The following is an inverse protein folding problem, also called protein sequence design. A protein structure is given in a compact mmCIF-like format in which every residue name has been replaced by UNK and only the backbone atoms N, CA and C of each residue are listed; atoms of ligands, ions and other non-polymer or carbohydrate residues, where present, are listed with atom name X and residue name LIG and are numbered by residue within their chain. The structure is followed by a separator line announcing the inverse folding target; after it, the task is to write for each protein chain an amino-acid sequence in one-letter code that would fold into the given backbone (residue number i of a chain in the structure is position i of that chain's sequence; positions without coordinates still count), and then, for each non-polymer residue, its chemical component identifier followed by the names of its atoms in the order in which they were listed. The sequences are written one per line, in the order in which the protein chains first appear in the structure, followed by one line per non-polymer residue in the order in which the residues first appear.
data_IF_806047771903
#
_entry.id   IF_806047771903
#
_cell.length_a   1.000
_cell.length_b   1.000
_cell.length_c   1.000
_cell.angle_alpha   90.00
_cell.angle_beta   90.00
_cell.angle_gamma   90.00
#
_symmetry.space_group_name_H-M   'P 1'
#
loop_
_entity.id
_entity.type
_entity.pdbx_description
1 polymer ?
#
# COMPACT_ATOMS: atom_id res chain seq x y z
N UNK A 1 7.71 24.98 -67.78
CA UNK A 1 7.09 24.17 -66.64
C UNK A 1 5.69 24.91 -66.39
N UNK A 2 4.73 24.54 -66.45
CA UNK A 2 3.88 23.53 -66.22
C UNK A 2 3.60 24.09 -64.26
N UNK A 3 2.16 24.67 -64.25
CA UNK A 3 0.39 23.93 -64.53
C UNK A 3 -0.41 24.79 -63.54
N UNK A 4 -1.91 25.19 -64.46
CA UNK A 4 -2.57 26.09 -64.02
C UNK A 4 -3.58 24.90 -63.18
N UNK A 5 -4.28 25.69 -62.31
CA UNK A 5 -5.84 25.57 -61.79
C UNK A 5 -6.17 26.15 -61.36
N UNK A 6 -7.44 25.84 -61.98
CA UNK A 6 -9.19 26.85 -61.85
C UNK A 6 -9.91 26.00 -61.23
N UNK A 7 -10.52 27.06 -60.96
CA UNK A 7 -12.10 26.63 -59.91
C UNK A 7 -13.55 25.91 -61.01
N UNK A 8 -14.24 25.35 -60.13
CA UNK A 8 -15.77 25.53 -60.31
C UNK A 8 -16.30 24.32 -61.47
N UNK A 9 -17.19 23.46 -59.74
CA UNK A 9 -18.85 23.36 -60.47
C UNK A 9 -19.52 22.35 -60.99
N UNK A 10 -20.00 21.42 -59.87
CA UNK A 10 -21.93 21.49 -59.76
C UNK A 10 -22.02 19.97 -60.45
N UNK A 11 -22.84 18.43 -60.49
CA UNK A 11 -24.26 18.69 -59.78
C UNK A 11 -24.53 16.67 -59.93
N UNK A 12 -25.65 16.60 -58.80
CA UNK A 12 -26.39 15.49 -59.25
C UNK A 12 -26.07 13.74 -59.29
N UNK A 13 -26.64 12.78 -59.24
CA UNK A 13 -28.14 12.53 -58.57
C UNK A 13 -28.13 10.95 -58.14
N UNK A 14 -29.07 10.31 -57.66
CA UNK A 14 -29.79 9.54 -57.74
C UNK A 14 -29.52 8.72 -56.53
N UNK A 15 -29.90 7.69 -56.35
CA UNK A 15 -30.70 5.97 -55.69
C UNK A 15 -30.35 4.75 -56.46
N UNK A 16 -30.29 3.45 -55.82
CA UNK A 16 -30.93 2.47 -56.04
C UNK A 16 -30.60 1.82 -54.93
N UNK A 17 -31.74 0.91 -54.37
CA UNK A 17 -31.69 -0.59 -53.43
C UNK A 17 -31.25 -1.38 -54.29
N UNK A 18 -30.56 -2.43 -53.87
CA UNK A 18 -31.13 -4.05 -53.60
C UNK A 18 -31.09 -4.95 -52.43
N UNK A 19 -31.61 -5.18 -51.93
CA UNK A 19 -32.19 -6.21 -50.88
C UNK A 19 -31.71 -7.83 -51.57
N UNK A 20 -30.80 -8.48 -51.01
CA UNK A 20 -31.44 -9.89 -51.18
C UNK A 20 -30.98 -10.83 -50.00
N UNK A 21 -32.33 -11.87 -49.68
CA UNK A 21 -32.29 -12.61 -48.36
C UNK A 21 -32.28 -14.14 -49.31
N UNK A 22 -31.60 -14.80 -48.34
CA UNK A 22 -32.07 -16.19 -47.75
C UNK A 22 -30.74 -16.59 -47.97
N UNK A 23 -30.65 -17.82 -46.56
CA UNK A 23 -31.48 -18.63 -46.16
C UNK A 23 -30.96 -19.90 -46.07
N UNK A 24 -30.53 -20.58 -44.82
CA UNK A 24 -30.66 -22.23 -45.20
C UNK A 24 -28.92 -23.10 -45.18
N UNK A 25 -28.78 -24.38 -44.35
CA UNK A 25 -27.71 -25.08 -44.54
C UNK A 25 -27.42 -25.75 -43.10
N UNK A 26 -28.43 -26.62 -42.67
CA UNK A 26 -27.45 -27.47 -41.26
C UNK A 26 -27.42 -28.56 -42.40
N UNK A 27 -26.20 -29.43 -41.37
CA UNK A 27 -25.62 -30.49 -41.78
C UNK A 27 -24.83 -30.86 -40.60
N UNK A 28 -25.33 -32.16 -39.80
CA UNK A 28 -25.01 -33.08 -39.05
C UNK A 28 -23.67 -33.93 -39.36
N UNK A 29 -22.96 -34.46 -38.03
CA UNK A 29 -22.49 -35.43 -38.15
C UNK A 29 -21.79 -35.27 -37.10
N UNK A 30 -21.49 -36.16 -35.75
CA UNK A 30 -19.82 -37.63 -35.96
C UNK A 30 -19.27 -37.03 -34.64
N UNK A 31 -19.34 -37.75 -33.46
CA UNK A 31 -18.38 -38.44 -32.60
C UNK A 31 -18.39 -38.10 -31.74
N UNK A 32 -18.79 -38.81 -30.58
CA UNK A 32 -17.78 -39.11 -28.81
C UNK A 32 -16.23 -39.28 -29.40
N UNK A 33 -15.34 -38.18 -28.35
CA UNK A 33 -13.88 -38.58 -27.79
C UNK A 33 -13.81 -38.36 -26.54
N UNK A 34 -13.31 -39.15 -25.95
CA UNK A 34 -13.10 -38.64 -24.01
C UNK A 34 -11.96 -37.83 -23.88
N UNK A 35 -12.91 -36.51 -22.91
CA UNK A 35 -11.08 -35.85 -22.47
C UNK A 35 -10.73 -36.69 -20.95
N UNK A 36 -9.40 -36.60 -20.98
CA UNK A 36 -9.03 -36.95 -20.04
C UNK A 36 -7.47 -35.86 -19.93
N UNK A 37 -7.68 -35.67 -18.73
CA UNK A 37 -6.59 -34.39 -18.16
C UNK A 37 -5.61 -35.02 -18.07
N UNK A 38 -4.30 -34.15 -18.54
CA UNK A 38 -3.05 -34.62 -18.57
C UNK A 38 -2.15 -33.25 -18.41
N UNK A 39 -1.74 -32.73 -16.80
CA UNK A 39 -0.78 -32.24 -16.21
C UNK A 39 0.36 -32.12 -16.70
N UNK A 40 1.13 -31.03 -17.17
CA UNK A 40 2.23 -30.89 -17.91
C UNK A 40 3.60 -30.54 -16.76
N UNK A 41 4.35 -30.76 -15.95
CA UNK A 41 5.36 -30.73 -15.39
C UNK A 41 6.43 -30.79 -16.24
N UNK A 42 7.56 -30.44 -16.44
CA UNK A 42 8.84 -30.28 -17.16
C UNK A 42 9.91 -29.94 -16.21
N UNK A 43 10.56 -31.26 -16.11
CA UNK A 43 11.99 -31.25 -15.63
C UNK A 43 12.77 -30.94 -16.87
N UNK A 44 14.23 -30.22 -16.49
CA UNK A 44 15.29 -29.65 -17.43
C UNK A 44 16.82 -30.46 -16.70
N UNK A 45 17.38 -31.57 -17.65
CA UNK A 45 18.31 -32.37 -17.68
C UNK A 45 19.57 -30.92 -18.00
N UNK A 46 20.49 -31.19 -17.26
CA UNK A 46 22.09 -30.33 -18.07
C UNK A 46 22.70 -31.63 -18.35
N UNK A 47 23.26 -30.83 -19.86
CA UNK A 47 24.38 -31.52 -20.71
C UNK A 47 25.74 -30.73 -20.33
N UNK A 48 26.91 -31.23 -20.09
CA UNK A 48 28.65 -30.97 -20.35
C UNK A 48 29.00 -31.10 -21.62
N UNK A 49 30.10 -30.13 -22.08
CA UNK A 49 31.15 -30.48 -22.89
C UNK A 49 32.09 -29.57 -22.87
N UNK A 50 33.39 -30.36 -23.25
CA UNK A 50 34.87 -29.72 -22.88
C UNK A 50 35.41 -29.81 -23.62
N UNK A 51 37.34 -29.42 -23.59
CA UNK A 51 38.34 -29.71 -24.39
C UNK A 51 38.76 -27.93 -24.61
N UNK A 52 39.72 -27.41 -24.99
CA UNK A 52 41.10 -27.95 -24.87
C UNK A 52 42.01 -26.94 -24.80
N UNK A 53 43.24 -26.67 -24.29
CA UNK A 53 44.43 -25.45 -24.02
C UNK A 53 45.10 -25.05 -25.52
N UNK A 54 45.74 -24.27 -25.83
CA UNK A 54 47.17 -23.18 -25.05
C UNK A 54 47.77 -22.22 -25.49
N UNK A 55 48.52 -21.00 -25.45
CA UNK A 55 49.00 -20.90 -24.50
C UNK A 55 49.49 -18.74 -24.09
N UNK A 56 50.61 -18.69 -23.25
CA UNK A 56 50.50 -17.81 -22.15
C UNK A 56 51.68 -16.45 -23.09
N UNK A 57 51.58 -15.28 -22.40
CA UNK A 57 53.21 -14.98 -21.92
C UNK A 57 53.18 -14.46 -20.37
N UNK A 58 53.79 -15.44 -19.48
CA UNK A 58 54.45 -14.21 -18.33
C UNK A 58 54.06 -12.95 -17.66
N UNK A 59 54.08 -12.36 -16.43
CA UNK A 59 54.56 -11.64 -15.71
C UNK A 59 54.76 -12.10 -13.96
N UNK A 60 56.03 -12.02 -13.36
CA UNK A 60 55.58 -12.92 -11.94
C UNK A 60 55.56 -11.73 -10.71
N UNK A 61 55.04 -11.93 -9.84
CA UNK A 61 55.77 -11.31 -8.02
C UNK A 61 54.96 -12.82 -7.17
N UNK A 62 56.10 -13.16 -6.39
CA UNK A 62 55.71 -13.76 -5.47
C UNK A 62 54.48 -13.28 -4.08
N UNK A 63 54.46 -13.78 -3.17
CA UNK A 63 54.34 -13.93 -2.09
C UNK A 63 53.63 -14.86 -1.19
N UNK A 64 54.44 -16.04 -0.64
CA UNK A 64 54.03 -17.01 0.51
C UNK A 64 52.90 -16.63 1.36
N UNK A 65 51.98 -17.76 1.40
CA UNK A 65 51.05 -18.76 2.20
C UNK A 65 51.36 -18.46 3.99
N UNK A 66 50.72 -18.25 5.05
CA UNK A 66 49.52 -19.60 5.18
C UNK A 66 48.66 -19.82 6.15
N UNK A 67 47.48 -20.82 5.67
CA UNK A 67 46.81 -21.70 6.44
C UNK A 67 45.83 -21.21 7.44
N UNK A 68 44.91 -21.39 6.77
CA UNK A 68 43.43 -21.18 8.25
C UNK A 68 42.35 -22.38 7.79
N UNK A 69 42.33 -23.03 8.62
CA UNK A 69 41.82 -24.78 8.19
C UNK A 69 40.11 -24.69 8.39
N UNK A 70 40.08 -25.33 7.13
CA UNK A 70 38.17 -25.66 7.30
C UNK A 70 37.58 -26.46 8.67
N UNK A 71 36.56 -25.87 9.16
CA UNK A 71 35.43 -26.36 9.81
C UNK A 71 34.13 -26.62 8.83
N UNK A 72 34.03 -27.63 9.19
CA UNK A 72 32.81 -28.18 8.15
C UNK A 72 31.88 -28.40 9.52
N UNK A 73 30.41 -27.80 9.37
CA UNK A 73 29.21 -27.39 10.16
C UNK A 73 27.89 -28.39 9.24
N UNK A 74 27.53 -29.52 10.13
CA UNK A 74 26.43 -30.56 9.41
C UNK A 74 25.63 -29.89 10.13
N UNK A 75 24.24 -29.94 9.47
CA UNK A 75 22.80 -29.43 10.42
C UNK A 75 22.13 -30.71 9.94
N UNK A 76 21.67 -31.49 11.16
CA UNK A 76 20.63 -32.68 11.23
C UNK A 76 19.12 -32.40 10.51
N UNK A 77 18.70 -32.41 9.75
CA UNK A 77 17.54 -32.85 9.16
C UNK A 77 16.65 -33.88 9.74
N UNK A 78 15.80 -33.14 10.68
CA UNK A 78 14.85 -34.76 11.38
C UNK A 78 13.58 -34.79 10.08
N UNK A 79 13.62 -36.07 9.70
CA UNK A 79 12.76 -36.69 9.07
C UNK A 79 11.36 -37.30 9.88
N UNK A 80 10.53 -36.89 9.67
CA UNK A 80 9.09 -37.14 10.75
C UNK A 80 8.65 -38.42 9.34
N UNK A 81 8.44 -39.62 10.46
CA UNK A 81 7.49 -41.00 9.72
C UNK A 81 6.30 -40.85 9.98
N UNK A 82 5.36 -41.00 8.66
CA UNK A 82 4.11 -41.85 8.74
C UNK A 82 4.35 -42.67 9.38
N UNK A 83 2.72 -43.22 10.05
CA UNK A 83 2.39 -44.58 10.22
C UNK A 83 1.33 -44.39 10.44
N UNK A 84 0.12 -45.40 9.82
CA UNK A 84 -0.98 -45.67 10.67
C UNK A 84 -1.61 -46.59 11.08
N UNK A 85 -3.06 -46.22 11.25
CA UNK A 85 -3.95 -47.39 11.48
C UNK A 85 -4.17 -48.00 12.44
N UNK A 86 -5.25 -48.17 13.67
CA UNK A 86 -5.86 -49.01 13.74
C UNK A 86 -7.09 -48.74 14.78
N UNK A 87 -8.64 -49.28 13.93
CA UNK A 87 -9.32 -49.00 14.23
C UNK A 87 -10.28 -49.96 15.60
N UNK A 88 -11.23 -49.99 16.48
CA UNK A 88 -11.91 -50.41 17.20
C UNK A 88 -13.66 -49.68 17.08
N UNK A 89 -14.28 -51.15 17.14
CA UNK A 89 -15.77 -50.98 16.53
C UNK A 89 -16.22 -51.41 18.03
N UNK A 90 -17.74 -50.41 18.20
CA UNK A 90 -18.99 -51.01 18.72
C UNK A 90 -19.88 -50.27 18.13
N UNK A 91 -21.01 -50.70 17.83
CA UNK A 91 -22.39 -50.52 17.18
C UNK A 91 -23.49 -50.77 18.39
N UNK A 92 -24.24 -49.71 18.96
CA UNK A 92 -25.93 -50.67 19.04
C UNK A 92 -26.23 -49.27 18.51
N UNK A 93 -27.44 -49.84 17.77
CA UNK A 93 -28.73 -48.92 17.26
C UNK A 93 -30.08 -48.73 18.19
N UNK A 94 -31.10 -48.56 17.30
CA UNK A 94 -31.79 -47.18 18.18
C UNK A 94 -32.88 -47.49 18.84
N UNK A 95 -34.05 -46.42 19.28
CA UNK A 95 -35.45 -46.55 18.05
C UNK A 95 -36.16 -44.79 18.04
N UNK A 96 -36.55 -44.60 16.74
CA UNK A 96 -37.66 -43.57 16.45
C UNK A 96 -38.47 -43.40 17.17
N UNK A 97 -38.96 -42.30 17.27
CA UNK A 97 -39.78 -41.54 16.42
C UNK A 97 -40.26 -39.59 17.06
N UNK A 98 -40.62 -39.10 15.98
CA UNK A 98 -41.01 -37.86 15.35
C UNK A 98 -42.23 -37.22 16.42
N UNK A 99 -42.33 -35.45 15.77
CA UNK A 99 -42.51 -34.80 16.69
C UNK A 99 -44.32 -34.41 16.71
N UNK A 100 -43.99 -33.32 17.73
CA UNK A 100 -44.36 -31.52 17.24
C UNK A 100 -44.06 -30.61 18.28
N UNK A 101 -44.12 -29.13 17.70
CA UNK A 101 -44.61 -27.72 18.16
C UNK A 101 -43.62 -27.17 19.03
N UNK A 102 -43.44 -26.13 18.05
CA UNK A 102 -42.64 -24.66 18.52
C UNK A 102 -43.16 -23.75 19.60
N UNK A 103 -42.05 -23.33 19.96
CA UNK A 103 -43.05 -21.84 20.66
C UNK A 103 -40.76 -21.51 21.25
N UNK A 104 -41.06 -20.26 20.00
CA UNK A 104 -40.42 -19.25 19.62
C UNK A 104 -40.79 -17.93 21.43
N UNK A 105 -39.54 -18.21 21.88
CA UNK A 105 -39.58 -17.22 23.51
C UNK A 105 -38.33 -15.79 22.48
N UNK A 106 -38.94 -14.98 22.03
CA UNK A 106 -38.23 -13.82 21.73
C UNK A 106 -37.70 -13.25 23.02
N UNK A 107 -36.45 -12.68 24.00
CA UNK A 107 -36.36 -12.24 24.76
C UNK A 107 -36.01 -10.55 23.84
N UNK A 108 -37.27 -9.65 24.01
CA UNK A 108 -36.94 -8.56 23.53
C UNK A 108 -37.01 -7.81 24.67
N UNK A 109 -35.51 -6.74 25.33
CA UNK A 109 -35.09 -5.95 25.85
C UNK A 109 -33.79 -4.97 25.07
N UNK A 110 -34.79 -3.85 24.73
CA UNK A 110 -35.00 -2.72 25.01
C UNK A 110 -35.88 -1.97 24.27
N UNK A 111 -36.79 -1.72 24.91
CA UNK A 111 -37.14 -0.25 24.33
C UNK A 111 -39.09 0.05 25.40
N UNK A 112 -38.94 1.33 25.86
CA UNK A 112 -39.24 1.40 27.15
C UNK A 112 -40.56 1.50 26.88
N UNK A 113 -41.80 1.03 27.40
CA UNK A 113 -43.24 0.84 27.48
C UNK A 113 -43.63 0.69 29.18
N UNK A 114 -44.15 1.26 29.64
CA UNK A 114 -44.48 1.60 31.08
C UNK A 114 -45.79 1.56 31.26
N UNK A 115 -46.90 0.17 31.17
CA UNK A 115 -47.89 0.16 31.40
C UNK A 115 -48.87 -0.27 30.30
N UNK A 116 -49.99 -0.91 30.11
CA UNK A 116 -51.26 -0.84 29.09
C UNK A 116 -52.20 -0.94 30.29
N UNK A 117 -53.07 -0.35 29.96
CA UNK A 117 -54.50 -0.51 30.53
C UNK A 117 -55.44 -0.83 29.76
N UNK A 118 -56.37 -1.74 29.46
CA UNK A 118 -57.29 -2.23 28.43
C UNK A 118 -58.63 -2.30 29.20
N UNK A 119 -59.25 -1.19 28.74
CA UNK A 119 -61.25 -1.53 29.11
C UNK A 119 -61.85 -0.78 27.79
N UNK A 120 -62.78 -1.66 27.56
CA UNK A 120 -63.15 -1.92 26.04
C UNK A 120 -64.46 -1.11 25.67
N UNK A 121 -64.10 -0.30 24.53
CA UNK A 121 -64.93 -0.08 23.12
C UNK A 121 -64.67 1.32 22.66
N UNK A 122 -64.54 1.06 21.52
CA UNK A 122 -63.91 2.26 20.78
C UNK A 122 -62.42 2.63 20.51
N UNK A 123 -61.57 2.01 20.15
CA UNK A 123 -62.00 2.40 18.79
C UNK A 123 -61.64 3.79 17.60
N UNK A 124 -59.84 4.51 18.71
CA UNK A 124 -58.77 5.29 17.60
C UNK A 124 -57.59 5.97 18.33
N UNK A 125 -56.54 5.49 17.86
CA UNK A 125 -55.78 5.73 19.14
C UNK A 125 -54.62 7.02 17.97
N UNK A 126 -54.56 8.15 18.20
CA UNK A 126 -53.59 9.15 17.85
C UNK A 126 -52.61 9.56 19.09
N UNK A 127 -51.48 9.45 18.39
CA UNK A 127 -50.22 9.49 18.69
C UNK A 127 -50.08 11.22 18.05
N UNK A 128 -50.18 11.69 18.90
CA UNK A 128 -49.15 13.46 19.29
C UNK A 128 -47.99 13.07 19.96
N UNK A 129 -47.28 14.10 19.67
CA UNK A 129 -45.69 13.59 19.33
C UNK A 129 -45.91 14.55 20.97
N UNK A 130 -45.22 13.87 22.09
CA UNK A 130 -45.06 14.83 23.36
C UNK A 130 -43.47 15.41 23.64
N UNK A 131 -43.26 16.47 23.44
CA UNK A 131 -41.62 17.25 23.63
C UNK A 131 -41.30 16.95 25.49
N UNK A 132 -40.09 15.83 25.63
CA UNK A 132 -39.45 16.02 26.71
C UNK A 132 -38.13 15.96 26.68
N UNK A 133 -37.73 16.68 28.22
CA UNK A 133 -36.72 17.52 27.92
C UNK A 133 -35.50 17.18 28.23
N UNK A 134 -34.12 16.98 27.58
CA UNK A 134 -32.89 16.11 27.88
C UNK A 134 -32.62 15.53 28.58
N UNK A 135 -31.92 14.41 28.25
CA UNK A 135 -30.46 13.91 28.83
C UNK A 135 -29.53 13.99 28.06
N UNK A 136 -28.08 14.01 29.41
CA UNK A 136 -26.55 14.35 28.51
C UNK A 136 -26.54 13.89 27.78
N UNK A 137 -25.95 14.36 26.94
CA UNK A 137 -24.94 14.73 25.69
C UNK A 137 -23.64 13.64 25.41
N UNK A 138 -23.98 12.27 25.44
CA UNK A 138 -23.23 11.09 24.80
C UNK A 138 -23.24 11.24 23.78
N UNK A 139 -22.63 12.09 23.39
CA UNK A 139 -22.64 11.91 21.47
C UNK A 139 -21.61 10.46 21.54
N UNK A 140 -22.39 9.73 20.56
CA UNK A 140 -22.09 8.93 19.59
C UNK A 140 -20.13 9.33 18.77
N UNK A 141 -19.30 8.77 19.37
CA UNK A 141 -18.09 9.34 18.55
C UNK A 141 -18.57 8.59 17.31
N UNK A 142 -19.09 8.77 16.45
CA UNK A 142 -19.30 8.88 14.84
C UNK A 142 -18.00 8.88 14.33
N UNK A 143 -17.45 7.57 13.74
CA UNK A 143 -15.92 7.78 13.03
C UNK A 143 -16.37 8.52 12.00
N UNK A 144 -16.72 9.71 12.30
CA UNK A 144 -16.53 11.43 11.12
C UNK A 144 -15.24 10.77 10.56
N UNK A 145 -15.13 10.65 8.72
CA UNK A 145 -14.29 10.35 7.80
C UNK A 145 -12.92 10.63 8.56
N UNK A 146 -11.88 9.57 7.68
CA UNK A 146 -10.61 10.14 8.15
C UNK A 146 -9.41 10.72 7.11
N UNK A 147 -9.94 10.98 6.31
CA UNK A 147 -9.70 12.37 4.88
C UNK A 147 -9.89 13.50 6.49
N UNK A 148 -8.43 14.16 6.72
CA UNK A 148 -9.04 15.33 7.90
C UNK A 148 -8.23 16.70 6.99
N UNK A 149 -8.62 17.37 7.50
CA UNK A 149 -8.50 18.66 6.82
C UNK A 149 -6.93 19.21 7.73
N UNK A 150 -6.62 19.01 8.12
CA UNK A 150 -5.67 18.48 9.19
C UNK A 150 -5.04 17.74 9.94
N UNK A 151 -3.70 17.29 10.06
CA UNK A 151 -3.37 16.21 10.49
C UNK A 151 -3.22 16.62 12.01
N UNK A 152 -2.99 18.07 12.64
CA UNK A 152 -2.82 18.35 14.03
C UNK A 152 -4.08 18.08 14.11
N UNK A 153 -5.63 17.82 14.01
CA UNK A 153 -6.12 18.32 14.53
C UNK A 153 -7.35 16.76 14.63
N UNK A 154 -6.64 15.72 14.85
CA UNK A 154 -7.13 14.60 14.93
C UNK A 154 -5.83 13.67 15.39
N UNK A 155 -6.78 13.04 16.74
CA UNK A 155 -5.89 12.73 18.18
C UNK A 155 -5.11 11.53 17.51
N UNK A 156 -3.56 11.48 17.75
CA UNK A 156 -2.79 10.56 17.70
C UNK A 156 -2.34 9.79 16.22
N UNK A 157 -2.81 10.99 15.39
CA UNK A 157 -2.35 10.72 13.55
C UNK A 157 -0.98 11.81 13.34
N UNK A 158 -0.92 12.74 14.49
CA UNK A 158 0.13 13.55 14.62
C UNK A 158 1.37 12.58 14.85
N UNK A 159 0.92 11.73 15.65
CA UNK A 159 2.22 10.83 16.00
C UNK A 159 3.14 10.45 15.86
N UNK A 160 2.54 10.28 14.21
CA UNK A 160 3.24 9.47 13.05
C UNK A 160 4.30 10.52 12.41
N UNK A 161 4.22 12.42 12.52
CA UNK A 161 4.91 13.17 12.12
C UNK A 161 6.24 14.17 13.36
N UNK A 162 6.99 13.86 12.73
CA UNK A 162 8.17 14.87 14.02
C UNK A 162 7.78 15.95 14.15
N UNK A 163 7.47 16.30 15.85
CA UNK A 163 7.04 17.77 16.95
C UNK A 163 5.39 17.23 16.28
N UNK A 164 4.87 16.42 15.43
CA UNK A 164 3.32 16.35 15.79
C UNK A 164 3.26 17.23 13.63
N UNK A 165 4.47 18.03 13.20
CA UNK A 165 4.23 18.72 11.91
C UNK A 165 4.19 17.91 10.94
N UNK A 166 3.38 18.26 9.53
CA UNK A 166 3.55 17.68 8.16
C UNK A 166 4.43 18.57 7.32
N UNK A 167 4.78 17.70 6.39
CA UNK A 167 5.82 18.44 5.50
C UNK A 167 5.13 19.42 4.94
N UNK A 168 6.17 20.83 5.26
CA UNK A 168 5.36 22.20 5.00
C UNK A 168 5.56 22.41 3.16
N UNK A 169 4.72 23.31 2.56
CA UNK A 169 5.13 23.77 1.29
C UNK A 169 4.42 23.11 0.04
N UNK A 170 3.89 22.24 0.31
CA UNK A 170 2.95 21.35 -0.59
C UNK A 170 1.27 21.95 -0.17
N UNK A 171 0.90 22.75 -0.83
CA UNK A 171 -0.48 23.47 -0.87
C UNK A 171 -1.67 23.32 -1.63
N UNK A 172 -1.31 21.98 -3.02
CA UNK A 172 -2.69 21.53 -3.58
C UNK A 172 -3.88 21.66 -2.18
N UNK A 173 -4.90 21.96 -2.53
CA UNK A 173 -5.91 21.99 -2.20
C UNK A 173 -7.16 20.45 -2.70
N UNK A 174 -6.55 19.73 -3.42
CA UNK A 174 -7.59 18.64 -3.94
C UNK A 174 -6.51 17.45 -3.53
N UNK A 175 -5.37 17.36 -2.79
CA UNK A 175 -4.84 16.47 -2.14
C UNK A 175 -5.69 16.81 -0.69
N UNK A 176 -6.12 14.83 -0.90
CA UNK A 176 -6.36 14.26 0.77
C UNK A 176 -5.14 13.80 1.65
N UNK A 177 -5.28 14.67 3.09
CA UNK A 177 -4.31 14.00 3.90
C UNK A 177 -5.72 12.62 4.90
N UNK A 178 -5.00 11.33 4.04
CA UNK A 178 -5.34 10.61 5.09
C UNK A 178 -4.65 10.17 6.32
N UNK A 179 -5.47 10.34 7.36
CA UNK A 179 -4.59 9.38 8.59
C UNK A 179 -5.04 8.17 8.65
N UNK A 180 -3.96 7.07 8.27
CA UNK A 180 -4.31 5.43 8.35
C UNK A 180 -4.65 4.86 9.18
N UNK A 181 -5.53 4.33 9.37
CA UNK A 181 -6.43 3.45 10.17
C UNK A 181 -6.81 2.69 9.77
N UNK A 182 -5.94 1.47 11.25
CA UNK A 182 -6.30 0.18 10.85
C UNK A 182 -6.35 -0.70 12.19
N UNK A 183 -7.89 -0.76 12.25
CA UNK A 183 -8.44 -2.03 13.73
C UNK A 183 -9.03 -0.35 14.90
N UNK A 184 -9.24 0.51 14.01
CA UNK A 184 -9.56 1.60 15.16
C UNK A 184 -8.48 2.55 15.42
N UNK A 185 -7.28 2.24 15.03
CA UNK A 185 -6.15 2.98 15.26
C UNK A 185 -5.28 3.61 14.55
N UNK A 186 -4.85 4.92 14.47
CA UNK A 186 -4.30 5.53 13.86
C UNK A 186 -3.11 4.84 13.96
N UNK A 187 -2.07 4.80 12.72
CA UNK A 187 -0.91 3.68 12.17
C UNK A 187 0.47 4.98 11.79
N UNK A 188 -0.41 5.36 10.71
CA UNK A 188 0.66 6.81 10.02
C UNK A 188 -0.38 7.44 8.99
N UNK A 189 0.71 8.42 8.10
CA UNK A 189 -0.06 9.45 7.60
C UNK A 189 0.21 9.25 6.34
N UNK A 190 -1.00 9.68 5.11
CA UNK A 190 -0.16 9.68 3.83
C UNK A 190 -1.40 11.07 3.12
N UNK A 191 -0.22 12.02 2.31
CA UNK A 191 -1.05 12.80 1.34
C UNK A 191 -1.36 12.40 0.28
N UNK A 192 -2.54 12.22 -0.17
CA UNK A 192 -2.74 11.56 -1.34
C UNK A 192 -3.40 12.22 -2.02
N UNK A 193 -3.45 12.07 -3.58
CA UNK A 193 -3.83 12.71 -4.92
C UNK A 193 -4.43 11.62 -5.67
N UNK A 194 -5.94 12.26 -5.30
CA UNK A 194 -7.28 11.80 -6.02
C UNK A 194 -7.12 11.16 -7.45
N UNK A 195 -6.58 12.40 -8.49
CA UNK A 195 -6.07 12.78 -9.59
C UNK A 195 -5.73 11.79 -10.07
N UNK A 196 -3.93 11.77 -9.48
CA UNK A 196 -3.14 10.65 -9.76
C UNK A 196 -3.25 9.31 -9.44
N UNK A 197 -3.92 8.90 -8.62
CA UNK A 197 -4.34 8.04 -8.08
C UNK A 197 -2.74 7.32 -6.85
N UNK A 198 -2.39 7.97 -6.56
CA UNK A 198 -1.07 7.72 -5.91
C UNK A 198 -0.95 8.58 -4.65
N UNK A 199 -0.04 8.23 -3.84
CA UNK A 199 0.26 8.76 -2.34
C UNK A 199 1.33 9.86 -3.05
N UNK A 200 1.21 11.13 -2.72
CA UNK A 200 2.46 12.09 -2.76
C UNK A 200 3.10 11.57 -1.76
N UNK A 201 3.16 11.56 -0.48
CA UNK A 201 3.96 11.04 0.49
C UNK A 201 3.27 10.23 1.50
N UNK A 202 3.86 9.25 2.28
CA UNK A 202 3.28 8.37 3.70
C UNK A 202 4.50 8.93 4.78
N UNK A 203 4.16 9.39 5.97
CA UNK A 203 4.97 9.74 6.94
C UNK A 203 4.61 8.67 7.95
N UNK A 204 5.68 8.28 8.81
CA UNK A 204 5.71 7.26 9.74
C UNK A 204 6.31 6.85 10.70
N UNK A 205 6.20 6.48 12.05
CA UNK A 205 7.41 6.31 13.22
C UNK A 205 7.93 5.13 12.71
N UNK A 206 9.20 4.40 12.44
CA UNK A 206 9.81 3.74 12.78
C UNK A 206 9.72 2.91 13.65
N UNK A 207 9.70 1.46 13.48
CA UNK A 207 9.39 0.91 15.17
C UNK A 207 10.55 -0.68 15.50
N UNK A 208 11.77 -0.38 15.07
CA UNK A 208 12.74 -1.12 15.44
C UNK A 208 12.35 -2.90 15.12
N UNK A 209 13.00 -3.34 13.91
CA UNK A 209 12.21 -4.26 13.68
C UNK A 209 13.87 -5.57 12.97
N UNK A 210 13.53 -6.72 13.11
CA UNK A 210 14.67 -8.21 12.49
C UNK A 210 14.57 -7.90 10.79
N UNK A 211 13.54 -7.02 10.19
CA UNK A 211 13.03 -6.94 8.86
C UNK A 211 12.07 -8.17 8.27
N UNK A 212 11.40 -8.75 8.81
CA UNK A 212 10.35 -10.16 8.66
C UNK A 212 9.40 -9.28 7.95
N UNK A 213 9.22 -9.82 6.66
CA UNK A 213 8.15 -9.93 5.76
C UNK A 213 7.23 -10.67 6.38
N UNK A 214 5.94 -10.03 5.95
CA UNK A 214 4.66 -10.91 6.18
C UNK A 214 3.77 -10.87 5.13
N UNK A 215 3.56 -11.92 3.80
CA UNK A 215 3.22 -11.72 2.52
C UNK A 215 1.42 -12.39 2.63
N UNK A 216 1.34 -12.33 3.94
CA UNK A 216 -0.32 -13.16 3.60
C UNK A 216 -1.56 -12.24 4.15
N UNK A 217 -1.23 -10.71 3.93
CA UNK A 217 -1.90 -9.49 4.38
C UNK A 217 -3.17 -9.37 3.00
N UNK A 218 -4.21 -9.21 3.17
CA UNK A 218 -4.87 -8.94 2.10
C UNK A 218 -5.03 -7.15 1.84
N UNK A 219 -4.80 -6.95 0.69
CA UNK A 219 -4.83 -5.80 -0.16
C UNK A 219 -5.88 -4.61 0.55
N UNK A 220 -5.93 -3.63 0.73
CA UNK A 220 -6.87 -2.52 1.35
C UNK A 220 -7.15 -1.74 0.35
N UNK A 221 -8.65 -0.88 0.27
CA UNK A 221 -8.37 0.37 0.37
C UNK A 221 -9.04 1.61 1.66
N UNK A 222 -9.15 2.98 1.25
CA UNK A 222 -10.28 3.90 2.35
C UNK A 222 -11.12 4.05 1.71
N UNK A 223 -12.53 3.46 2.39
CA UNK A 223 -13.79 3.73 2.19
C UNK A 223 -14.07 5.29 1.91
N UNK A 224 -13.75 6.32 2.86
CA UNK A 224 -14.03 7.27 2.99
C UNK A 224 -13.40 8.15 1.88
N UNK A 225 -12.65 8.04 0.79
CA UNK A 225 -12.38 8.84 -0.05
C UNK A 225 -13.46 8.88 -1.53
N UNK A 226 -14.04 7.37 -1.41
CA UNK A 226 -15.38 7.16 -1.99
C UNK A 226 -16.76 7.49 -2.01
N UNK A 227 -16.79 7.67 -0.07
CA UNK A 227 -18.42 7.78 0.31
C UNK A 227 -17.86 8.77 1.33
N UNK A 228 -18.20 10.07 1.58
CA UNK A 228 -18.41 11.13 2.52
C UNK A 228 -18.69 10.25 3.88
N UNK A 229 -19.55 9.30 3.92
CA UNK A 229 -20.04 8.90 5.24
C UNK A 229 -19.16 7.65 5.15
N UNK A 230 -18.22 6.83 4.57
CA UNK A 230 -17.72 5.82 4.27
C UNK A 230 -16.85 5.56 5.86
N UNK A 231 -16.05 4.40 6.07
CA UNK A 231 -15.48 4.23 7.45
C UNK A 231 -14.47 4.50 7.34
N UNK A 232 -13.84 4.79 8.38
CA UNK A 232 -12.53 5.88 8.34
C UNK A 232 -11.63 4.72 8.85
N UNK A 233 -11.57 3.45 8.93
CA UNK A 233 -10.78 2.34 8.63
C UNK A 233 -10.51 2.25 7.39
N UNK A 234 -9.53 1.40 7.18
CA UNK A 234 -8.93 0.80 5.72
C UNK A 234 -9.66 -0.75 5.79
N UNK A 235 -10.08 -1.13 4.98
CA UNK A 235 -11.00 -2.24 4.44
C UNK A 235 -10.50 -3.32 3.52
N UNK A 236 -10.05 -4.67 3.40
CA UNK A 236 -9.42 -5.23 2.86
C UNK A 236 -10.84 -4.94 1.26
N UNK A 237 -10.71 -5.30 0.38
CA UNK A 237 -11.00 -5.40 -1.01
C UNK A 237 -11.73 -6.09 -1.11
N UNK A 238 -13.49 -6.19 -1.47
CA UNK A 238 -14.43 -7.42 -1.40
C UNK A 238 -14.28 -8.13 -2.54
N UNK A 239 -14.15 -9.41 -2.27
CA UNK A 239 -14.82 -10.69 -3.51
C UNK A 239 -15.50 -10.80 -4.41
N UNK A 240 -15.61 -9.70 -4.50
CA UNK A 240 -16.95 -9.20 -5.61
C UNK A 240 -17.09 -7.91 -6.29
N UNK A 241 -18.42 -7.50 -6.94
CA UNK A 241 -18.42 -6.09 -7.27
C UNK A 241 -18.18 -4.73 -6.35
N UNK A 242 -16.75 -4.69 -6.96
CA UNK A 242 -16.54 -2.99 -6.24
C UNK A 242 -17.60 -1.77 -6.65
N UNK A 243 -18.22 -1.61 -6.23
CA UNK A 243 -18.65 -0.43 -6.11
C UNK A 243 -18.41 0.70 -7.39
N UNK A 244 -18.45 1.28 -8.57
CA UNK A 244 -17.81 1.87 -9.68
C UNK A 244 -17.25 3.34 -8.68
N UNK A 245 -17.98 3.75 -7.30
CA UNK A 245 -17.19 5.22 -7.17
C UNK A 245 -16.05 5.01 -6.55
N UNK A 246 -15.17 3.53 -6.07
CA UNK A 246 -14.44 3.43 -5.77
C UNK A 246 -13.21 3.92 -6.44
N UNK A 247 -13.68 3.58 -8.17
CA UNK A 247 -12.50 3.50 -9.40
C UNK A 247 -12.13 5.01 -9.57
N UNK A 248 -12.74 6.00 -9.59
CA UNK A 248 -12.83 7.35 -9.45
C UNK A 248 -11.74 8.50 -8.61
N UNK A 249 -12.37 7.01 -7.07
CA UNK A 249 -11.65 8.46 -6.03
C UNK A 249 -10.05 7.75 -5.55
N UNK A 250 -9.66 6.10 -5.78
CA UNK A 250 -8.69 6.04 -5.38
C UNK A 250 -7.89 5.02 -6.63
N UNK A 251 -6.91 4.22 -6.44
CA UNK A 251 -6.24 3.08 -7.41
C UNK A 251 -7.07 1.96 -6.63
N UNK A 252 -7.25 0.70 -7.57
CA UNK A 252 -7.97 -0.43 -7.74
C UNK A 252 -7.05 -1.45 -7.74
N UNK A 253 -7.02 -2.48 -7.30
CA UNK A 253 -6.30 -3.94 -7.72
C UNK A 253 -6.43 -4.34 -9.61
N UNK A 254 -7.09 -3.89 -10.03
CA UNK A 254 -7.48 -4.46 -11.44
C UNK A 254 -6.37 -2.85 -12.20
N UNK A 255 -6.19 -1.75 -11.75
CA UNK A 255 -5.11 -0.97 -12.31
C UNK A 255 -3.26 -1.26 -12.33
N UNK A 256 -3.52 -2.78 -11.28
CA UNK A 256 -2.26 -3.38 -11.55
C UNK A 256 -1.86 -4.87 -11.79
N UNK A 257 -2.96 -5.42 -12.44
CA UNK A 257 -3.03 -6.50 -12.85
C UNK A 257 -2.44 -7.07 -14.39
N UNK A 258 -2.88 -6.13 -14.82
CA UNK A 258 -2.30 -6.41 -16.52
C UNK A 258 -0.77 -5.60 -16.61
N UNK A 259 0.11 -5.04 -16.17
CA UNK A 259 1.34 -4.26 -15.80
C UNK A 259 2.56 -4.72 -15.50
N UNK A 260 2.90 -6.29 -16.17
CA UNK A 260 3.94 -6.82 -15.64
C UNK A 260 5.01 -6.06 -15.39
N UNK A 261 5.39 -4.96 -16.02
CA UNK A 261 6.83 -4.21 -15.68
C UNK A 261 6.48 -3.78 -14.01
N UNK A 262 5.61 -3.35 -13.78
CA UNK A 262 5.35 -2.71 -12.53
C UNK A 262 5.08 -3.83 -11.05
N UNK A 263 5.63 -3.29 -10.32
CA UNK A 263 5.31 -3.97 -8.79
C UNK A 263 4.67 -2.73 -8.29
N UNK A 264 4.06 -3.37 -7.25
CA UNK A 264 3.35 -2.27 -5.94
C UNK A 264 4.30 -2.20 -5.21
N UNK A 265 4.95 -0.94 -5.22
CA UNK A 265 6.20 -0.66 -3.90
C UNK A 265 5.25 0.46 -2.54
N UNK A 266 5.85 0.32 -2.23
CA UNK A 266 5.64 0.68 -0.60
C UNK A 266 5.68 1.88 -0.22
N UNK A 267 5.45 3.12 -0.26
CA UNK A 267 6.12 4.50 0.94
C UNK A 267 6.62 4.21 2.34
N UNK A 268 5.41 3.10 2.92
CA UNK A 268 5.98 3.15 4.33
C UNK A 268 5.70 0.66 4.09
N UNK A 269 7.22 0.75 4.22
CA UNK A 269 7.34 -0.47 3.84
C UNK A 269 7.01 -1.38 5.45
N UNK A 270 6.75 -2.75 5.27
CA UNK A 270 6.30 -3.48 5.82
C UNK A 270 7.59 -3.78 7.13
N UNK A 271 8.55 -3.87 6.56
CA UNK A 271 9.81 -4.34 7.27
C UNK A 271 10.61 -3.05 7.95
N UNK A 272 9.58 -1.76 8.21
CA UNK A 272 9.93 -1.01 8.83
C UNK A 272 8.86 -0.79 10.41
N UNK A 273 7.48 -1.82 10.23
CA UNK A 273 7.14 -2.09 11.19
C UNK A 273 7.12 -3.20 12.05
N UNK A 274 6.73 -3.41 13.44
CA UNK A 274 7.41 -4.28 14.14
C UNK A 274 5.68 -5.05 14.47
N UNK A 275 4.51 -4.92 14.85
CA UNK A 275 3.12 -5.47 15.19
C UNK A 275 2.94 -5.79 13.77
N UNK A 276 1.40 -7.19 13.99
CA UNK A 276 1.13 -7.72 12.81
C UNK A 276 0.23 -6.59 12.46
N UNK A 277 -0.28 -5.90 13.11
CA UNK A 277 -1.41 -4.54 12.75
C UNK A 277 -1.04 -3.57 12.41
N UNK A 278 0.40 -3.10 12.51
CA UNK A 278 1.12 -2.04 11.89
C UNK A 278 1.34 -2.44 10.55
N UNK A 279 1.87 -3.76 10.61
CA UNK A 279 2.67 -4.71 9.06
C UNK A 279 1.55 -4.34 8.26
N UNK A 280 0.10 -5.11 8.64
CA UNK A 280 -1.11 -4.92 7.81
C UNK A 280 -1.32 -3.90 7.26
N UNK A 281 -1.31 -2.47 8.27
CA UNK A 281 -1.80 -1.49 7.49
C UNK A 281 -1.02 -0.72 6.69
N UNK A 282 0.48 -1.06 6.51
CA UNK A 282 0.79 -1.16 4.74
C UNK A 282 0.27 -1.07 3.60
N UNK A 283 -0.66 -2.43 3.79
CA UNK A 283 -1.24 -2.99 2.46
C UNK A 283 -2.53 -2.41 2.22
N UNK A 284 -2.08 -1.03 2.20
CA UNK A 284 -3.73 0.07 1.57
C UNK A 284 -2.78 0.35 0.49
N UNK A 285 -3.65 0.34 -0.67
CA UNK A 285 -3.26 1.22 -2.62
C UNK A 285 -2.83 2.87 -2.22
N UNK A 286 -3.55 3.54 -1.38
CA UNK A 286 -3.25 4.67 -0.65
C UNK A 286 -1.89 4.84 -0.32
N UNK A 287 -1.20 3.94 0.23
CA UNK A 287 0.14 3.62 0.54
C UNK A 287 1.69 2.82 -0.71
N UNK A 288 1.07 2.94 -1.74
CA UNK A 288 1.53 2.71 -3.04
C UNK A 288 1.42 3.04 -4.22
N UNK A 289 2.92 2.93 -5.01
CA UNK A 289 2.82 3.40 -6.28
C UNK A 289 3.36 2.23 -7.08
N UNK A 290 3.01 2.59 -8.06
CA UNK A 290 4.18 1.55 -9.13
C UNK A 290 5.17 1.70 -9.68
N UNK A 291 6.49 0.78 -8.95
CA UNK A 291 7.66 0.86 -8.90
C UNK A 291 8.30 -0.66 -10.18
N UNK A 292 8.95 0.22 -10.80
CA UNK A 292 9.89 -0.83 -11.83
C UNK A 292 10.43 -2.11 -11.23
N UNK A 293 9.85 -3.21 -11.39
CA UNK A 293 10.14 -4.38 -10.84
C UNK A 293 11.82 -4.43 -10.39
N UNK A 294 12.87 -4.02 -11.30
CA UNK A 294 14.04 -4.27 -11.08
C UNK A 294 14.82 -2.94 -10.06
N UNK A 295 14.20 -1.93 -9.82
CA UNK A 295 14.22 -0.80 -9.17
C UNK A 295 13.29 -1.44 -7.56
N UNK A 296 12.58 -1.74 -7.48
CA UNK A 296 11.91 -2.45 -6.25
C UNK A 296 12.64 -3.33 -5.48
N UNK A 297 12.63 -4.55 -6.47
CA UNK A 297 13.22 -5.62 -6.00
C UNK A 297 14.96 -5.52 -5.63
N UNK A 298 15.41 -4.51 -6.16
CA UNK A 298 16.96 -4.37 -6.29
C UNK A 298 17.32 -3.07 -5.24
N UNK A 299 18.01 -1.72 -5.90
CA UNK A 299 18.23 -1.32 -5.18
C UNK A 299 17.70 -0.34 -3.62
N UNK A 300 16.26 0.04 -4.69
CA UNK A 300 15.56 0.44 -3.18
C UNK A 300 15.53 -0.46 -2.15
N UNK A 301 14.77 -2.07 -2.35
CA UNK A 301 14.70 -2.37 -1.23
C UNK A 301 15.87 -2.24 -0.19
N UNK A 302 17.46 -2.76 -1.35
CA UNK A 302 18.57 -2.48 -0.66
C UNK A 302 18.83 -1.67 0.24
N UNK A 303 18.24 -0.43 -0.17
CA UNK A 303 18.28 0.75 0.81
C UNK A 303 17.13 1.01 1.94
N UNK A 304 16.15 0.66 1.90
CA UNK A 304 15.07 0.15 3.16
C UNK A 304 15.72 -0.66 3.96
N UNK A 305 16.01 -1.81 3.81
CA UNK A 305 17.16 -2.23 4.58
C UNK A 305 18.24 -1.80 5.09
N UNK A 306 18.91 -0.84 4.38
CA UNK A 306 20.11 0.03 5.11
C UNK A 306 19.66 1.17 5.64
N UNK A 307 18.98 1.46 5.80
CA UNK A 307 18.40 2.37 6.70
C UNK A 307 17.29 1.55 7.88
N UNK A 308 17.01 0.74 7.51
CA UNK A 308 16.42 -0.61 9.13
C UNK A 308 17.65 -0.73 9.82
N UNK A 309 18.52 -1.28 9.55
CA UNK A 309 19.87 -1.72 9.92
C UNK A 309 20.17 -0.23 10.77
N UNK A 310 20.58 0.90 10.26
CA UNK A 310 21.17 2.17 10.39
C UNK A 310 20.28 2.67 11.81
N UNK A 311 18.80 3.26 11.49
CA UNK A 311 18.33 3.44 12.56
C UNK A 311 17.74 2.21 13.54
N UNK A 312 18.05 1.15 13.76
CA UNK A 312 18.44 -0.30 14.73
C UNK A 312 19.19 0.08 15.47
N UNK A 313 20.30 -0.10 14.66
CA UNK A 313 21.82 0.22 15.94
C UNK A 313 21.74 1.39 16.40
N UNK A 314 21.47 2.40 15.81
CA UNK A 314 21.85 4.29 15.88
C UNK A 314 20.91 5.11 16.28
N UNK A 315 19.70 4.66 15.99
CA UNK A 315 18.72 5.73 16.32
C UNK A 315 17.87 5.46 18.17
N UNK A 316 18.45 6.18 19.22
CA UNK A 316 18.13 5.65 20.48
C UNK A 316 16.43 5.75 21.04
N UNK A 317 16.26 7.03 20.24
CA UNK A 317 14.77 7.70 20.46
C UNK A 317 13.73 7.01 19.70
N UNK A 318 12.63 8.33 18.89
CA UNK A 318 11.91 7.99 17.82
C UNK A 318 12.66 8.29 16.81
N UNK A 319 12.29 7.42 15.48
CA UNK A 319 12.91 8.15 13.92
C UNK A 319 11.46 8.37 13.41
N UNK A 320 11.44 9.07 12.39
CA UNK A 320 10.23 9.67 11.93
C UNK A 320 10.79 9.18 10.70
N UNK A 321 10.51 9.28 9.29
CA UNK A 321 10.10 8.89 8.18
C UNK A 321 9.13 9.38 7.45
N UNK A 322 10.10 10.06 6.05
CA UNK A 322 8.49 11.08 5.13
C UNK A 322 9.10 10.04 4.29
N UNK A 323 8.63 9.35 3.25
CA UNK A 323 8.70 8.79 1.26
C UNK A 323 7.93 9.37 0.90
N UNK A 324 8.44 10.07 -0.45
CA UNK A 324 7.52 10.56 -1.57
C UNK A 324 7.77 10.18 -2.82
N UNK A 325 6.97 10.72 -3.56
CA UNK A 325 7.63 10.44 -5.02
C UNK A 325 7.27 12.21 -5.80
N UNK A 326 7.82 11.77 -7.08
CA UNK A 326 7.84 12.98 -8.11
C UNK A 326 7.31 12.19 -9.23
N UNK A 327 6.63 13.36 -10.07
CA UNK A 327 5.68 12.77 -11.29
C UNK A 327 6.18 13.40 -12.56
N UNK A 328 6.16 12.90 -14.35
CA UNK A 328 6.50 13.35 -15.35
C UNK A 328 5.02 13.07 -16.19
N UNK A 329 3.90 12.83 -15.27
CA UNK A 329 2.58 13.10 -16.22
C UNK A 329 2.39 11.56 -16.75
N UNK A 330 3.86 10.60 -17.11
CA UNK A 330 3.64 8.58 -17.02
C UNK A 330 2.42 8.40 -16.25
N UNK A 331 1.38 8.14 -17.04
CA UNK A 331 0.33 7.06 -16.27
C UNK A 331 0.29 5.84 -16.80
N UNK A 332 -0.02 4.50 -15.64
CA UNK A 332 -0.79 3.45 -16.52
C UNK A 332 -2.00 3.52 -17.09
N UNK A 333 -2.25 2.85 -18.08
CA UNK A 333 -3.75 2.72 -18.84
C UNK A 333 -4.19 1.66 -18.79
N UNK A 334 -5.62 1.74 -18.24
CA UNK A 334 -6.52 0.43 -18.37
C UNK A 334 -7.62 1.04 -19.33
N UNK A 335 -7.61 0.16 -20.01
CA UNK A 335 -9.51 0.66 -21.10
C UNK A 335 -9.25 2.03 -21.68
N UNK A 336 -8.14 2.08 -22.07
CA UNK A 336 -7.47 3.50 -22.72
C UNK A 336 -7.92 4.75 -22.11
N UNK A 337 -7.66 4.35 -20.62
CA UNK A 337 -8.11 5.79 -19.58
C UNK A 337 -6.88 5.72 -18.58
N UNK A 338 -6.49 7.23 -18.77
CA UNK A 338 -4.96 7.45 -17.61
C UNK A 338 -5.94 6.64 -16.37
N UNK A 339 -4.84 5.90 -15.50
CA UNK A 339 -5.70 5.38 -14.18
C UNK A 339 -4.59 5.90 -12.84
N UNK A 340 -3.62 5.08 -12.93
CA UNK A 340 -2.38 5.57 -11.92
C UNK A 340 -0.90 6.27 -12.29
N UNK A 341 -0.59 7.09 -12.05
CA UNK A 341 0.43 7.98 -12.23
C UNK A 341 1.48 7.00 -11.75
N UNK A 342 2.61 7.07 -12.59
CA UNK A 342 3.72 6.29 -12.63
C UNK A 342 4.64 7.26 -11.57
N UNK A 343 5.30 6.94 -10.78
CA UNK A 343 6.81 7.77 -10.09
C UNK A 343 7.62 7.85 -11.39
N UNK A 344 8.19 9.11 -11.16
CA UNK A 344 9.49 9.21 -11.90
C UNK A 344 10.87 9.21 -10.70
N UNK A 345 10.78 9.55 -9.78
CA UNK A 345 11.85 9.60 -8.84
C UNK A 345 10.88 9.13 -7.55
N UNK A 346 11.90 8.55 -6.44
CA UNK A 346 10.93 8.14 -5.51
C UNK A 346 12.58 8.32 -4.37
N UNK A 347 11.79 9.16 -3.11
CA UNK A 347 12.47 9.91 -2.22
C UNK A 347 11.92 9.29 -1.25
N UNK A 348 13.17 9.06 -0.01
CA UNK A 348 12.92 9.31 1.18
C UNK A 348 13.64 9.97 2.48
N UNK A 349 13.30 10.44 3.35
CA UNK A 349 14.06 11.47 4.52
C UNK A 349 13.34 10.75 5.77
N UNK A 350 14.35 10.60 6.50
CA UNK A 350 14.34 10.01 8.45
C UNK A 350 14.89 11.19 8.99
N UNK A 351 14.29 11.68 10.50
CA UNK A 351 14.51 12.30 11.91
C UNK A 351 14.76 11.58 12.42
N UNK A 352 15.77 11.76 13.34
CA UNK A 352 15.68 10.81 14.61
C UNK A 352 17.04 11.96 15.37
N UNK A 353 16.29 12.74 16.19
CA UNK A 353 17.40 13.51 16.99
C UNK A 353 17.73 13.00 18.66
N UNK A 354 17.72 11.58 18.98
CA UNK A 354 17.99 10.98 19.68
C UNK A 354 19.11 9.98 19.22
N UNK A 355 20.14 9.86 19.17
CA UNK A 355 21.02 9.27 18.36
C UNK A 355 22.15 8.98 19.08
N UNK A 356 23.11 7.82 19.02
CA UNK A 356 24.06 7.07 19.64
C UNK A 356 25.30 8.28 19.07
N UNK A 357 25.88 8.96 19.36
CA UNK A 357 26.58 9.95 19.68
C UNK A 357 28.49 9.40 19.71
N UNK A 358 28.34 8.37 19.72
CA UNK A 358 29.49 7.87 20.30
C UNK A 358 29.98 6.77 18.12
N UNK A 359 28.68 6.77 17.95
CA UNK A 359 28.71 5.67 16.59
C UNK A 359 29.72 6.06 15.70
N UNK A 360 31.01 5.11 15.10
CA UNK A 360 31.23 5.52 13.79
C UNK A 360 31.54 6.88 13.20
N UNK A 361 32.59 7.73 12.91
CA UNK A 361 32.27 8.99 12.17
C UNK A 361 31.12 9.02 10.92
N UNK A 362 31.54 7.91 9.84
CA UNK A 362 30.80 7.80 8.42
C UNK A 362 29.35 7.66 8.75
N UNK A 363 28.77 7.15 10.53
CA UNK A 363 27.01 6.89 10.37
C UNK A 363 27.01 7.91 10.94
N UNK A 364 28.13 8.68 11.82
CA UNK A 364 27.53 10.07 12.59
C UNK A 364 27.06 11.13 12.42
N UNK A 365 27.79 11.27 10.80
CA UNK A 365 27.18 12.68 9.78
C UNK A 365 26.10 12.05 9.34
N UNK A 366 24.90 10.99 9.15
CA UNK A 366 23.87 10.72 8.72
C UNK A 366 22.99 10.82 9.81
N UNK A 367 23.00 11.33 10.98
CA UNK A 367 22.14 12.01 11.81
C UNK A 367 22.35 13.26 11.96
N UNK A 368 21.58 14.32 12.45
CA UNK A 368 20.23 13.64 13.25
C UNK A 368 19.32 13.16 11.65
N UNK A 369 19.40 13.34 11.02
CA UNK A 369 18.75 13.67 9.35
C UNK A 369 19.41 12.86 8.27
N UNK A 370 18.81 12.61 7.67
CA UNK A 370 19.62 12.20 6.08
C UNK A 370 18.17 11.91 5.03
N UNK A 371 18.49 11.86 4.03
CA UNK A 371 17.71 11.47 2.98
C UNK A 371 18.40 10.79 1.76
N UNK A 372 17.22 10.08 0.91
CA UNK A 372 17.98 9.82 -0.59
C UNK A 372 16.81 9.61 -1.97
N UNK A 373 17.17 9.43 -2.55
CA UNK A 373 16.66 9.58 -3.80
C UNK A 373 17.12 8.87 -4.99
N UNK A 374 15.53 8.13 -5.60
CA UNK A 374 16.32 7.29 -6.86
C UNK A 374 15.30 7.44 -7.99
N UNK A 375 16.04 7.11 -9.34
CA UNK A 375 15.10 6.72 -10.62
C UNK A 375 14.30 5.89 -10.27
N UNK A 376 12.95 5.84 -10.47
CA UNK A 376 12.19 4.63 -10.85
C UNK A 376 12.23 4.17 -11.94
N UNK A 377 13.41 3.45 -12.72
CA UNK A 377 14.06 3.36 -13.77
C UNK A 377 14.60 1.58 -13.68
N UNK A 378 14.35 1.35 -15.14
CA UNK A 378 14.99 0.04 -15.27
C UNK A 378 16.54 0.14 -15.18
N UNK A 379 17.02 0.96 -15.29
CA UNK A 379 18.50 1.74 -15.63
C UNK A 379 19.16 2.97 -14.92
N UNK A 380 19.77 3.17 -14.53
CA UNK A 380 20.30 4.47 -13.87
C UNK A 380 19.16 4.53 -12.51
N UNK A 381 19.27 3.33 -11.95
CA UNK A 381 18.40 3.38 -10.47
C UNK A 381 19.15 3.37 -9.51
N UNK A 382 20.31 3.87 -9.85
CA UNK A 382 20.89 3.85 -7.99
C UNK A 382 20.28 4.84 -6.80
N UNK A 383 20.70 4.56 -5.82
CA UNK A 383 20.26 5.44 -4.99
C UNK A 383 21.28 6.21 -4.09
N UNK A 384 20.69 7.32 -4.37
CA UNK A 384 22.01 8.71 -4.14
C UNK A 384 21.31 9.11 -2.51
N UNK A 385 22.44 9.18 -1.46
CA UNK A 385 21.97 9.43 -0.31
C UNK A 385 22.76 10.77 -0.20
N UNK A 386 21.86 11.51 0.49
CA UNK A 386 22.01 13.15 0.50
C UNK A 386 21.46 13.70 1.92
N UNK A 387 22.03 15.46 2.20
CA UNK A 387 21.38 15.92 3.51
C UNK A 387 19.53 16.44 2.79
N UNK A 388 18.54 16.44 3.90
CA UNK A 388 17.66 16.63 3.80
C UNK A 388 17.06 17.53 2.80
N UNK A 389 18.32 19.05 3.40
CA UNK A 389 18.40 20.13 2.62
C UNK A 389 18.24 20.40 0.94
N UNK A 390 19.66 19.45 1.20
CA UNK A 390 19.80 18.50 -1.09
C UNK A 390 18.24 18.43 -1.12
N UNK A 391 18.14 17.19 -0.60
CA UNK A 391 16.70 16.88 -1.37
C UNK A 391 15.61 17.45 -1.30
N UNK A 392 15.41 18.31 -0.23
CA UNK A 392 14.08 19.62 -0.62
C UNK A 392 14.98 20.88 -1.40
N UNK A 393 15.56 21.06 -1.96
CA UNK A 393 16.35 21.75 -3.28
C UNK A 393 16.00 21.15 -4.36
N UNK A 394 15.87 19.55 -4.63
CA UNK A 394 15.87 18.82 -5.37
C UNK A 394 14.44 18.84 -5.75
N UNK A 395 13.41 18.53 -4.58
CA UNK A 395 12.25 18.96 -4.62
C UNK A 395 11.47 20.01 -5.19
N UNK A 396 11.79 21.24 -4.60
CA UNK A 396 11.65 22.62 -5.21
C UNK A 396 11.46 22.49 -6.89
N UNK A 397 12.48 21.99 -7.50
CA UNK A 397 12.82 21.67 -8.84
C UNK A 397 11.67 21.14 -9.76
N UNK A 398 11.43 19.90 -9.20
CA UNK A 398 10.82 18.94 -9.50
C UNK A 398 9.08 18.95 -9.20
N UNK A 399 8.57 19.26 -8.24
CA UNK A 399 7.75 18.96 -7.95
C UNK A 399 7.06 20.77 -7.80
N UNK A 400 5.39 20.65 -7.96
CA UNK A 400 4.85 21.94 -8.08
C UNK A 400 4.45 22.34 -6.21
N UNK A 401 5.64 22.77 -5.78
CA UNK A 401 5.67 23.45 -4.18
C UNK A 401 6.07 24.84 -4.18
N UNK A 402 5.94 25.02 -2.55
CA UNK A 402 6.17 26.41 -2.13
C UNK A 402 8.30 26.53 -2.43
N UNK A 403 8.34 27.87 -1.89
CA UNK A 403 9.76 27.54 -1.71
C UNK A 403 10.26 27.87 -0.63
N UNK A 404 9.30 27.94 0.48
CA UNK A 404 9.23 27.19 1.96
C UNK A 404 9.13 26.18 2.21
N UNK A 405 9.36 25.18 1.17
CA UNK A 405 9.12 23.74 1.10
C UNK A 405 10.11 23.24 2.54
N UNK A 406 9.46 22.48 3.56
CA UNK A 406 10.40 21.82 4.74
C UNK A 406 10.20 20.41 4.52
N UNK A 407 10.61 19.67 5.11
CA UNK A 407 10.42 18.20 5.30
C UNK A 407 9.62 17.88 6.51
N UNK A 408 10.72 17.97 7.65
CA UNK A 408 10.77 17.83 8.95
C UNK A 408 10.83 19.67 9.94
N UNK A 409 10.12 19.96 10.67
CA UNK A 409 9.90 21.00 11.35
C UNK A 409 11.03 21.54 12.03
N UNK A 410 11.62 22.28 11.78
CA UNK A 410 12.91 23.12 12.24
C UNK A 410 13.80 22.27 11.88
N UNK A 411 14.03 21.53 10.58
CA UNK A 411 15.01 20.74 9.69
C UNK A 411 15.74 19.65 10.77
N UNK A 412 14.81 19.00 11.52
CA UNK A 412 14.64 17.82 12.75
C UNK A 412 16.05 18.43 13.73
N UNK A 413 15.79 19.89 13.83
CA UNK A 413 16.78 20.04 15.26
C UNK A 413 15.82 19.86 16.48
N UNK A 414 16.36 19.41 17.49
CA UNK A 414 15.63 18.92 18.70
C UNK A 414 15.53 20.41 19.80
N UNK A 415 14.26 20.80 20.01
CA UNK A 415 14.55 22.03 20.70
C UNK A 415 14.53 22.14 21.56
N UNK A 416 15.53 23.01 22.17
CA UNK A 416 16.91 22.89 23.29
C UNK A 416 16.06 23.08 24.66
N UNK A 417 16.57 22.03 25.43
CA UNK A 417 15.67 22.16 26.79
C UNK A 417 15.99 23.31 27.44
N UNK A 418 16.68 23.89 27.33
CA UNK A 418 17.48 25.27 28.00
C UNK A 418 16.20 26.40 27.03
N UNK A 419 16.06 27.40 27.67
CA UNK A 419 15.26 28.63 27.89
C UNK A 419 16.16 29.30 26.56
N UNK A 420 15.50 29.97 25.76
CA UNK A 420 15.66 30.52 24.61
C UNK A 420 17.23 31.81 24.85
N UNK A 421 17.13 31.95 26.32
CA UNK A 421 17.62 33.49 26.95
C UNK A 421 19.14 33.03 27.49
N UNK A 422 19.13 31.72 27.61
CA UNK A 422 20.86 31.21 27.45
C UNK A 422 21.65 30.31 26.44
N UNK A 423 20.99 30.44 25.41
CA UNK A 423 21.62 29.98 24.16
C UNK A 423 22.62 30.81 23.69
N UNK A 424 22.82 32.40 24.12
CA UNK A 424 23.77 33.06 23.44
C UNK A 424 24.70 33.29 24.24
N UNK A 425 25.51 32.31 25.47
CA UNK A 425 26.10 32.77 26.60
C UNK A 425 27.17 31.42 26.25
N UNK A 426 27.46 30.97 25.28
CA UNK A 426 28.84 29.93 25.16
C UNK A 426 29.42 30.60 24.26
#
# INVERSE_FOLDING_TARGET
MLLYHKREGRSATHTHKHTIVASGGFLTNARRGQAEIRLSGSNKVYRQAGRRLDPLPTNTSSATSPIASLTTFTVPIRRRHELGSNAHIANVQPPLLSPPFSLFQLTAASAGIRSIKLSPSEGVLECTKARSETPERALPYLSLATVVQDFNHVERCKDSLYMGTPPRGIVDIRLKKICQRYADKPRYVTLYDPHKRIPVYSAYTFKKTEGDRRVDYPWMYEPQLAEIDGNGNMLPFPTGYLHMKFEDSQAVLDDYSDVVLYERGHLNPDQHQSTPHDRAATYTLTNVVPEIREFNIGPWREYEERIRVRLNNFCRGTAYIVTGVTTRGNMIRRNNQDRVAIPEDIWSAYCCTEYDRNSPHDVRILFPSHAALAKNAKEGNSVHEMTVQELEMFLKNHMDVDQNLQLFYDNCVSPSPLPLYLQHTI
#
